data_IF_966048021509
#
_entry.id   IF_966048021509
#
_cell.length_a   1.000
_cell.length_b   1.000
_cell.length_c   1.000
_cell.angle_alpha   90.00
_cell.angle_beta   90.00
_cell.angle_gamma   90.00
#
_symmetry.space_group_name_H-M   'P 1'
#
loop_
_entity.id
_entity.type
_entity.pdbx_description
1 polymer ?
#
# COMPACT_ATOMS: atom_id res chain seq x y z
N UNK A 1 -3.92 12.63 -0.14
CA UNK A 1 -2.73 12.25 -1.04
C UNK A 1 -1.31 11.98 -0.76
N UNK A 2 -1.32 10.44 -1.22
CA UNK A 2 0.11 10.09 -0.79
C UNK A 2 1.01 10.76 -0.82
N UNK A 3 2.53 10.98 -0.47
CA UNK A 3 3.39 11.78 -0.83
C UNK A 3 4.35 10.86 -1.72
N UNK A 4 4.60 11.50 -2.56
CA UNK A 4 5.71 10.80 -3.85
C UNK A 4 6.50 11.57 -4.83
N UNK A 5 7.25 12.18 -4.90
CA UNK A 5 8.31 12.58 -5.58
C UNK A 5 9.25 12.24 -6.72
N UNK A 6 9.18 10.72 -6.73
CA UNK A 6 9.92 10.35 -7.79
C UNK A 6 8.93 10.03 -8.95
N UNK A 7 9.90 9.83 -9.97
CA UNK A 7 9.39 10.15 -11.42
C UNK A 7 8.10 8.86 -11.88
N UNK A 8 6.82 9.13 -12.24
CA UNK A 8 5.85 8.63 -12.31
C UNK A 8 4.80 9.04 -12.96
N UNK A 9 4.35 8.23 -14.32
CA UNK A 9 3.18 8.95 -15.17
C UNK A 9 2.10 9.69 -14.80
N UNK A 10 1.50 9.16 -13.39
CA UNK A 10 0.41 9.50 -12.84
C UNK A 10 0.69 10.33 -11.51
N UNK A 11 1.70 10.98 -11.37
CA UNK A 11 1.75 11.63 -9.88
C UNK A 11 0.95 13.22 -10.36
N UNK A 12 0.25 13.02 -8.99
CA UNK A 12 -0.40 14.84 -9.43
C UNK A 12 0.68 16.01 -8.57
N UNK A 13 0.05 16.81 -8.98
CA UNK A 13 0.88 18.25 -8.56
C UNK A 13 -0.83 18.96 -8.00
N UNK A 14 -0.65 19.46 -6.84
CA UNK A 14 -2.24 20.23 -6.18
C UNK A 14 -1.19 20.33 -5.17
N UNK A 15 -1.24 22.28 -5.30
CA UNK A 15 -0.52 23.41 -4.98
C UNK A 15 -1.25 23.36 -3.26
N UNK A 16 -2.68 23.81 -3.85
CA UNK A 16 -3.49 24.18 -1.92
C UNK A 16 -3.28 22.88 -1.02
N UNK A 17 -2.25 21.63 -1.25
CA UNK A 17 -2.41 20.58 -0.59
C UNK A 17 -1.24 20.44 0.27
N UNK A 18 -1.36 20.43 1.77
CA UNK A 18 0.09 20.42 2.67
C UNK A 18 1.16 19.56 1.84
N UNK A 19 0.81 18.11 1.36
CA UNK A 19 1.63 17.49 0.25
C UNK A 19 1.47 17.94 -1.16
N UNK A 20 2.20 18.37 -1.25
CA UNK A 20 1.84 19.32 -2.57
C UNK A 20 2.35 17.80 -4.30
N UNK A 21 2.61 16.68 -4.31
CA UNK A 21 3.19 15.80 -4.92
C UNK A 21 2.68 14.50 -4.59
N UNK A 22 1.84 13.64 -5.06
CA UNK A 22 2.48 12.65 -4.90
C UNK A 22 1.13 11.84 -5.76
N UNK A 23 -0.11 10.32 -5.03
CA UNK A 23 -0.67 10.08 -5.48
C UNK A 23 -1.27 10.39 -4.64
N UNK A 24 -2.53 10.29 -5.59
CA UNK A 24 -3.93 10.71 -5.57
C UNK A 24 -4.70 9.66 -5.22
N UNK A 25 -5.71 9.60 -4.04
CA UNK A 25 -6.42 8.55 -4.21
C UNK A 25 -8.08 9.49 -3.80
N UNK A 26 -8.89 8.63 -4.08
CA UNK A 26 -10.48 9.09 -4.02
C UNK A 26 -10.85 8.18 -3.12
N UNK A 27 -11.13 8.64 -1.71
CA UNK A 27 -12.12 7.99 -0.69
C UNK A 27 -13.64 8.06 -0.18
N UNK A 28 -14.24 7.20 -0.33
CA UNK A 28 -15.14 7.04 0.24
C UNK A 28 -15.29 6.96 2.00
N UNK A 29 -15.90 7.21 2.71
CA UNK A 29 -15.47 7.27 4.10
C UNK A 29 -17.08 7.40 4.50
N UNK A 30 -17.15 6.74 5.71
CA UNK A 30 -18.02 6.86 7.02
C UNK A 30 -18.50 8.08 7.43
N UNK A 31 -19.61 8.77 7.22
CA UNK A 31 -20.01 10.15 7.47
C UNK A 31 -19.41 10.43 9.06
N UNK A 32 -19.64 9.53 10.21
CA UNK A 32 -19.71 9.73 11.34
C UNK A 32 -18.81 9.92 11.83
N UNK A 33 -18.06 8.04 11.97
CA UNK A 33 -16.62 7.95 12.57
C UNK A 33 -15.77 8.06 11.52
N UNK A 34 -15.76 7.96 10.74
CA UNK A 34 -14.58 8.38 9.69
C UNK A 34 -13.80 6.97 8.92
N UNK A 35 -14.37 5.81 9.16
CA UNK A 35 -14.35 4.53 8.75
C UNK A 35 -14.15 4.48 6.85
N UNK A 36 -12.76 4.29 6.48
CA UNK A 36 -12.84 4.18 4.83
C UNK A 36 -13.40 2.92 4.56
N UNK A 37 -14.43 3.26 3.70
CA UNK A 37 -15.44 2.23 3.38
C UNK A 37 -14.38 1.52 1.69
N UNK A 38 -14.33 2.68 1.11
CA UNK A 38 -13.97 2.38 -0.58
C UNK A 38 -13.02 3.45 -0.65
N UNK A 39 -11.66 3.05 -1.63
CA UNK A 39 -10.93 4.22 -2.25
C UNK A 39 -10.52 4.09 -3.73
N UNK A 40 -10.04 4.57 -4.60
CA UNK A 40 -10.02 4.32 -5.87
C UNK A 40 -8.57 5.28 -5.78
N UNK A 41 -7.19 4.77 -6.66
CA UNK A 41 -6.14 5.49 -6.83
C UNK A 41 -6.41 6.11 -8.44
N UNK A 42 -6.26 7.65 -8.55
CA UNK A 42 -6.23 8.04 -9.61
C UNK A 42 -4.87 7.25 -10.47
N UNK A 43 -4.89 6.78 -11.86
CA UNK A 43 -3.91 6.51 -12.31
C UNK A 43 -3.36 7.29 -13.90
N UNK A 44 -3.81 8.39 -13.67
CA UNK A 44 -3.78 8.96 -14.90
C UNK A 44 -5.45 8.75 -15.96
N UNK A 45 -4.29 9.59 -17.20
CA UNK A 45 -5.37 9.27 -18.23
C UNK A 45 -6.04 7.55 -18.14
N UNK A 46 -7.21 7.45 -17.68
CA UNK A 46 -8.25 5.90 -18.39
C UNK A 46 -7.70 5.70 -19.70
N UNK A 47 -7.68 4.78 -19.96
CA UNK A 47 -7.50 4.56 -21.76
C UNK A 47 -9.49 4.04 -21.72
N UNK A 48 -10.25 4.22 -20.40
CA UNK A 48 -11.66 3.64 -21.19
C UNK A 48 -12.38 5.14 -21.10
N UNK A 49 -12.67 5.67 -22.31
CA UNK A 49 -13.58 7.05 -22.36
C UNK A 49 -14.63 6.94 -21.38
N UNK A 50 -14.59 8.18 -20.45
CA UNK A 50 -15.95 8.50 -19.75
C UNK A 50 -16.98 8.46 -20.14
N UNK A 51 -18.08 8.30 -19.55
CA UNK A 51 -19.66 8.11 -20.05
C UNK A 51 -20.03 9.91 -20.38
N UNK A 52 -20.92 10.13 -21.56
CA UNK A 52 -21.78 11.40 -21.26
C UNK A 52 -21.80 12.28 -20.57
N UNK A 53 -21.55 11.70 -19.03
CA UNK A 53 -21.76 12.62 -17.84
C UNK A 53 -20.33 12.84 -17.28
N UNK A 54 -19.31 12.45 -17.96
CA UNK A 54 -17.86 12.55 -17.48
C UNK A 54 -17.25 11.65 -16.55
N UNK A 55 -16.29 11.93 -16.59
CA UNK A 55 -15.02 10.83 -15.58
C UNK A 55 -15.40 11.21 -14.08
N UNK A 56 -15.98 12.38 -13.62
CA UNK A 56 -16.23 12.56 -11.83
C UNK A 56 -17.61 11.89 -11.72
N UNK A 57 -18.66 11.71 -12.74
CA UNK A 57 -19.51 11.31 -12.37
C UNK A 57 -19.37 9.51 -12.05
N UNK A 58 -18.74 9.28 -13.43
CA UNK A 58 -18.72 7.83 -13.25
C UNK A 58 -17.96 7.34 -12.25
N UNK A 59 -16.88 8.48 -11.70
CA UNK A 59 -16.20 8.18 -10.42
C UNK A 59 -16.99 7.54 -9.05
N UNK A 60 -17.62 8.77 -8.72
CA UNK A 60 -18.58 8.62 -7.85
C UNK A 60 -19.97 7.63 -7.89
N UNK A 61 -20.23 7.50 -9.26
CA UNK A 61 -21.61 6.14 -9.42
C UNK A 61 -20.03 4.65 -9.19
N UNK A 62 -18.87 4.45 -8.90
CA UNK A 62 -18.19 3.59 -9.01
C UNK A 62 -17.47 3.42 -7.91
N UNK A 63 -17.35 4.49 -7.38
CA UNK A 63 -17.16 4.39 -5.50
C UNK A 63 -18.34 4.29 -4.53
N UNK A 64 -19.58 4.23 -5.45
CA UNK A 64 -20.72 4.16 -4.42
C UNK A 64 -21.15 2.67 -5.00
N UNK A 65 -20.80 2.01 -5.94
CA UNK A 65 -21.15 0.98 -6.47
C UNK A 65 -20.72 -0.09 -5.24
N UNK A 66 -22.56 -0.60 -4.65
CA UNK A 66 -22.70 -1.47 -3.55
C UNK A 66 -23.10 -0.93 -2.48
N UNK A 67 -23.06 0.06 -2.41
CA UNK A 67 -24.03 0.94 -1.13
C UNK A 67 -25.48 1.61 -1.73
N UNK A 68 -26.05 1.44 -3.10
CA UNK A 68 -27.26 2.00 -3.78
C UNK A 68 -28.40 0.79 -3.06
N UNK A 69 -29.65 1.86 -2.49
CA UNK A 69 -30.58 1.48 -2.38
C UNK A 69 -30.85 0.84 -0.88
N UNK A 70 -29.70 1.56 -0.27
CA UNK A 70 -29.56 0.92 1.20
C UNK A 70 -29.98 2.19 2.30
N UNK A 71 -30.73 3.26 1.61
CA UNK A 71 -31.01 4.93 2.17
C UNK A 71 -30.05 5.57 2.85
N UNK A 72 -28.75 5.40 2.24
CA UNK A 72 -27.55 6.31 2.88
C UNK A 72 -27.65 7.77 2.16
N UNK A 73 -26.64 8.09 2.52
CA UNK A 73 -26.90 10.05 2.00
C UNK A 73 -25.20 9.97 1.84
N UNK A 74 -24.96 10.75 0.39
CA UNK A 74 -23.81 11.04 0.31
C UNK A 74 -23.71 12.42 0.40
N UNK A 75 -22.38 12.29 1.33
CA UNK A 75 -22.13 14.20 1.50
C UNK A 75 -20.32 14.34 0.43
N UNK A 76 -20.96 15.50 -0.43
CA UNK A 76 -19.27 15.51 -1.65
C UNK A 76 -19.15 17.29 -1.85
N UNK A 77 -18.09 17.33 -1.86
CA UNK A 77 -17.37 18.71 -2.35
C UNK A 77 -18.36 19.03 -3.69
N UNK A 78 -17.78 20.30 -3.98
CA UNK A 78 -18.09 21.08 -5.50
C UNK A 78 -17.31 20.31 -6.33
N UNK A 79 -16.33 19.02 -5.99
CA UNK A 79 -15.29 18.60 -7.66
C UNK A 79 -16.38 17.29 -7.95
N UNK A 80 -17.09 17.08 -7.09
CA UNK A 80 -17.35 15.68 -7.24
C UNK A 80 -19.52 16.25 -7.74
N UNK A 81 -20.11 17.23 -6.92
CA UNK A 81 -21.53 17.44 -7.10
C UNK A 81 -21.78 17.61 -8.24
N UNK A 82 -23.30 17.03 -9.12
CA UNK A 82 -24.02 17.96 -10.10
C UNK A 82 -25.13 17.48 -9.82
N UNK A 83 -26.11 18.51 -10.51
CA UNK A 83 -27.61 18.04 -10.74
C UNK A 83 -27.87 16.66 -10.99
N UNK A 84 -27.16 16.04 -12.20
CA UNK A 84 -27.74 14.97 -12.84
C UNK A 84 -26.93 13.74 -12.16
N UNK A 85 -26.04 13.93 -11.50
CA UNK A 85 -25.60 12.89 -10.33
C UNK A 85 -26.43 13.23 -9.11
N UNK A 86 -26.65 14.04 -9.09
CA UNK A 86 -27.41 13.78 -7.56
C UNK A 86 -28.87 13.14 -8.11
N UNK A 87 -29.48 13.44 -8.96
CA UNK A 87 -30.75 13.29 -9.30
C UNK A 87 -31.01 11.45 -9.83
N UNK A 88 -29.77 10.39 -10.36
CA UNK A 88 -29.21 9.18 -10.50
C UNK A 88 -29.23 8.60 -9.28
N UNK A 89 -28.34 9.17 -8.81
CA UNK A 89 -28.40 9.13 -6.93
C UNK A 89 -29.86 8.54 -6.34
N UNK A 90 -30.73 9.31 -6.28
CA UNK A 90 -32.03 9.70 -5.74
C UNK A 90 -32.63 8.71 -6.56
N UNK A 91 -32.60 8.35 -7.58
CA UNK A 91 -33.31 7.09 -8.44
C UNK A 91 -32.77 5.78 -7.96
N UNK A 92 -31.50 5.09 -7.76
CA UNK A 92 -30.96 4.65 -7.03
C UNK A 92 -31.28 4.49 -5.34
N UNK A 93 -31.87 4.91 -4.79
CA UNK A 93 -32.14 5.37 -3.41
C UNK A 93 -31.40 5.57 -2.54
N UNK A 94 -30.25 6.32 -3.37
CA UNK A 94 -29.18 6.95 -2.12
C UNK A 94 -28.89 8.65 -2.43
N UNK A 95 -29.48 9.40 -1.11
CA UNK A 95 -29.52 10.58 -0.91
C UNK A 95 -28.09 10.92 -1.37
N UNK A 96 -28.12 12.27 -1.78
CA UNK A 96 -26.86 13.23 -1.95
C UNK A 96 -27.65 14.74 -1.37
N UNK A 97 -26.15 15.33 -0.96
CA UNK A 97 -25.99 16.69 -0.24
C UNK A 97 -24.36 17.03 -0.65
N UNK A 98 -24.49 18.36 -1.20
CA UNK A 98 -23.21 19.04 -1.55
C UNK A 98 -23.07 19.95 -2.11
N UNK A 99 -21.93 20.79 -1.57
CA UNK A 99 -21.48 22.29 -2.64
C UNK A 99 -21.36 21.74 -4.06
N UNK A 100 -21.99 23.11 -5.30
CA UNK A 100 -21.96 22.99 -6.59
C UNK A 100 -21.34 24.09 -6.64
N UNK A 101 -20.50 24.35 -7.41
CA UNK A 101 -20.09 25.62 -8.49
C UNK A 101 -21.15 26.15 -9.17
N UNK A 102 -21.28 27.14 -9.12
CA UNK A 102 -22.66 27.90 -9.74
C UNK A 102 -22.32 28.37 -11.29
N UNK A 103 -21.36 27.31 -12.30
CA UNK A 103 -21.12 27.07 -13.61
C UNK A 103 -21.29 25.84 -14.02
N UNK A 104 -22.22 24.73 -12.82
CA UNK A 104 -22.29 23.29 -12.86
C UNK A 104 -23.49 23.52 -14.23
N UNK A 105 -23.64 22.20 -15.04
CA UNK A 105 -24.17 22.30 -16.11
C UNK A 105 -25.71 21.87 -14.92
N UNK A 106 -26.81 22.57 -15.20
CA UNK A 106 -28.31 22.23 -14.95
C UNK A 106 -28.44 22.73 -13.43
N UNK A 107 -27.86 23.94 -13.33
CA UNK A 107 -28.10 25.14 -12.52
C UNK A 107 -28.67 26.34 -13.04
N UNK A 108 -29.91 26.60 -12.56
CA UNK A 108 -30.89 26.96 -12.92
C UNK A 108 -30.32 28.92 -13.03
N UNK A 109 -31.02 29.39 -14.09
CA UNK A 109 -30.25 30.98 -14.41
C UNK A 109 -31.08 31.58 -13.08
N UNK A 110 -32.34 31.29 -13.17
CA UNK A 110 -33.13 32.64 -11.63
C UNK A 110 -32.37 32.14 -10.63
N UNK A 111 -31.97 31.09 -10.36
CA UNK A 111 -31.07 31.14 -8.57
C UNK A 111 -29.87 31.80 -8.97
N UNK A 112 -28.93 31.61 -9.78
CA UNK A 112 -27.78 32.64 -10.38
C UNK A 112 -28.09 34.12 -10.21
N UNK A 113 -29.13 34.11 -11.21
CA UNK A 113 -29.44 36.08 -11.07
C UNK A 113 -30.07 36.83 -9.98
N UNK A 114 -30.55 35.73 -8.86
CA UNK A 114 -31.21 36.26 -7.26
C UNK A 114 -29.66 36.99 -6.92
N UNK A 115 -29.70 38.43 -6.98
CA UNK A 115 -28.87 39.04 -5.47
C UNK A 115 -29.26 38.40 -4.39
N UNK A 116 -28.46 38.54 -3.68
CA UNK A 116 -27.98 38.25 -2.15
C UNK A 116 -27.22 39.28 -1.35
N UNK A 117 -27.62 40.08 -1.17
CA UNK A 117 -26.56 41.59 -0.53
C UNK A 117 -26.31 41.61 1.14
N UNK A 118 -27.30 40.89 2.07
CA UNK A 118 -26.97 40.52 3.34
C UNK A 118 -26.58 39.13 3.75
N UNK A 119 -25.46 39.07 4.21
CA UNK A 119 -25.23 37.59 5.17
C UNK A 119 -26.29 37.17 5.83
N UNK A 120 -26.75 35.84 5.56
CA UNK A 120 -27.75 35.33 6.13
C UNK A 120 -28.82 34.92 5.05
N UNK A 121 -28.60 35.72 3.97
CA UNK A 121 -29.57 36.20 3.06
C UNK A 121 -30.11 34.24 2.23
N UNK A 122 -30.95 34.06 1.81
CA UNK A 122 -31.16 32.85 1.24
C UNK A 122 -31.45 32.79 0.06
N UNK A 123 -31.61 31.94 -1.30
CA UNK A 123 -32.28 31.63 -2.39
C UNK A 123 -32.83 29.92 -2.50
N UNK A 124 -33.83 29.50 -2.44
CA UNK A 124 -34.03 28.28 -2.85
C UNK A 124 -34.75 27.76 -4.21
N UNK A 125 -34.39 27.00 -5.40
CA UNK A 125 -34.88 26.54 -6.13
C UNK A 125 -35.39 25.21 -6.02
N UNK A 126 -36.32 24.45 -6.59
CA UNK A 126 -36.96 23.37 -6.26
C UNK A 126 -37.29 22.51 -8.14
N UNK A 127 -36.83 21.15 -7.90
CA UNK A 127 -37.10 20.27 -9.11
C UNK A 127 -36.82 18.92 -8.88
N UNK A 128 -38.17 18.84 -9.05
CA UNK A 128 -38.40 17.79 -8.70
C UNK A 128 -37.89 17.22 -6.82
N UNK A 129 -36.87 16.03 -6.31
CA UNK A 129 -36.77 15.95 -5.25
C UNK A 129 -35.06 16.40 -5.18
N UNK A 130 -34.63 17.25 -6.39
CA UNK A 130 -33.42 17.82 -5.93
C UNK A 130 -33.72 19.52 -5.34
N UNK A 131 -33.35 20.18 -4.89
CA UNK A 131 -33.63 21.56 -4.11
C UNK A 131 -31.73 21.58 -4.17
N UNK A 132 -31.90 23.05 -4.73
CA UNK A 132 -30.70 24.16 -4.92
C UNK A 132 -30.85 25.26 -3.95
N UNK A 133 -29.81 25.56 -3.06
CA UNK A 133 -29.82 26.47 -2.43
C UNK A 133 -28.11 27.61 -2.50
N UNK A 134 -29.06 28.92 -2.63
CA UNK A 134 -27.58 30.03 -2.74
C UNK A 134 -27.72 30.47 -1.18
N UNK A 135 -26.68 30.73 -0.70
CA UNK A 135 -26.57 31.11 0.31
C UNK A 135 -25.49 32.23 0.78
N UNK A 136 -25.78 33.06 1.14
CA UNK A 136 -24.88 34.67 1.24
C UNK A 136 -24.19 34.66 2.89
N UNK A 137 -23.03 33.85 2.78
CA UNK A 137 -22.16 34.14 3.97
C UNK A 137 -21.52 35.05 4.01
N UNK A 138 -20.01 34.85 4.52
CA UNK A 138 -19.00 35.86 4.17
C UNK A 138 -18.58 35.93 2.65
N UNK A 139 -18.90 34.91 1.86
CA UNK A 139 -18.78 34.79 0.47
C UNK A 139 -19.84 33.96 -0.01
N UNK A 140 -20.77 34.17 -0.76
CA UNK A 140 -21.73 33.38 -1.65
C UNK A 140 -21.40 31.86 -1.91
N UNK A 141 -22.09 31.03 -1.34
CA UNK A 141 -22.23 29.40 -1.66
C UNK A 141 -23.27 29.09 -2.38
N UNK A 142 -23.36 27.60 -3.01
CA UNK A 142 -24.12 27.12 -3.43
C UNK A 142 -24.39 25.89 -3.30
N UNK A 143 -25.36 25.60 -2.77
CA UNK A 143 -25.55 23.64 -2.42
C UNK A 143 -26.59 23.50 -3.32
N UNK A 144 -26.02 21.85 -2.91
CA UNK A 144 -28.00 21.33 -4.10
C UNK A 144 -28.12 19.44 -2.98
N UNK A 145 -29.10 19.57 -2.86
CA UNK A 145 -29.33 18.40 -1.89
C UNK A 145 -30.72 17.30 -2.73
N UNK A 146 -30.57 16.28 -2.58
CA UNK A 146 -31.96 15.63 -2.74
C UNK A 146 -33.13 15.00 -1.28
N UNK A 147 -32.34 15.51 0.27
CA UNK A 147 -32.73 15.04 1.12
C UNK A 147 -32.99 16.26 1.93
N UNK A 148 -32.23 17.11 2.20
CA UNK A 148 -32.72 18.49 2.73
C UNK A 148 -33.19 19.64 2.05
N UNK A 149 -34.05 20.06 2.90
CA UNK A 149 -35.21 21.35 2.62
C UNK A 149 -34.06 22.35 2.82
N UNK A 150 -34.54 23.82 3.04
CA UNK A 150 -33.89 25.21 3.17
C UNK A 150 -34.07 25.66 3.95
N UNK A 151 -34.98 24.92 5.37
CA UNK A 151 -35.25 25.30 6.44
C UNK A 151 -34.46 26.43 7.04
N UNK A 152 -35.15 27.33 7.75
CA UNK A 152 -33.72 27.92 8.93
C UNK A 152 -33.21 27.13 9.95
N UNK A 153 -32.62 27.24 10.52
CA UNK A 153 -32.05 26.59 11.75
C UNK A 153 -30.60 27.64 12.49
N UNK A 154 -31.66 27.90 13.63
CA UNK A 154 -30.67 28.34 14.73
C UNK A 154 -29.44 27.57 15.28
N UNK A 155 -28.39 27.85 15.42
CA UNK A 155 -27.09 26.70 15.63
C UNK A 155 -26.52 26.50 16.92
N UNK A 156 -26.10 26.11 17.97
CA UNK A 156 -25.27 26.37 18.70
C UNK A 156 -23.84 27.17 18.88
N UNK A 157 -23.50 27.16 17.77
CA UNK A 157 -22.42 28.46 17.49
C UNK A 157 -22.75 29.64 17.30
N UNK A 158 -21.59 30.40 18.72
CA UNK A 158 -22.13 32.03 18.52
C UNK A 158 -21.19 32.37 17.57
N UNK A 159 -21.60 33.82 16.61
CA UNK A 159 -20.97 34.65 16.29
C UNK A 159 -19.47 34.91 17.10
N UNK A 160 -18.18 35.19 16.90
CA UNK A 160 -17.27 35.39 17.24
C UNK A 160 -17.32 37.00 17.77
N UNK A 161 -18.17 37.97 17.25
CA UNK A 161 -17.89 39.27 16.94
C UNK A 161 -18.97 39.67 17.44
N UNK A 162 -20.38 39.18 17.64
CA UNK A 162 -21.65 39.44 18.26
C UNK A 162 -22.10 38.64 19.26
N UNK A 163 -21.40 37.50 19.47
CA UNK A 163 -21.63 36.90 20.56
C UNK A 163 -23.48 36.28 20.21
N UNK A 164 -23.50 36.37 19.06
CA UNK A 164 -25.10 35.95 18.40
C UNK A 164 -25.26 34.37 18.22
N UNK A 165 -26.22 33.59 18.68
CA UNK A 165 -26.64 32.33 17.91
C UNK A 165 -26.49 32.22 16.35
N UNK A 166 -25.49 31.70 15.44
CA UNK A 166 -25.46 31.38 14.00
C UNK A 166 -26.65 30.80 13.60
N UNK A 167 -27.63 31.92 12.93
CA UNK A 167 -28.73 31.20 12.09
C UNK A 167 -28.30 30.62 10.82
N UNK A 168 -28.71 29.91 9.83
CA UNK A 168 -27.97 29.35 8.87
C UNK A 168 -29.36 28.45 8.11
N UNK A 169 -29.16 28.29 7.09
CA UNK A 169 -29.99 26.86 6.32
C UNK A 169 -29.61 25.47 7.47
N UNK A 170 -30.81 24.95 7.15
CA UNK A 170 -30.31 23.35 7.80
C UNK A 170 -29.61 22.68 6.90
N UNK A 171 -29.67 22.71 5.41
CA UNK A 171 -28.78 22.05 4.52
C UNK A 171 -27.01 22.92 4.57
N UNK A 172 -26.99 23.90 5.13
CA UNK A 172 -25.94 23.87 5.08
C UNK A 172 -25.25 23.52 6.45
N UNK A 173 -26.18 23.36 7.63
CA UNK A 173 -25.58 23.06 8.86
C UNK A 173 -25.67 21.37 9.07
N UNK A 174 -26.32 21.11 8.26
CA UNK A 174 -25.86 19.33 7.83
C UNK A 174 -24.94 19.19 6.56
N UNK A 175 -24.66 19.75 5.44
CA UNK A 175 -23.31 19.27 5.24
C UNK A 175 -22.22 19.87 5.87
N UNK A 176 -22.13 21.07 6.79
CA UNK A 176 -21.15 21.38 7.83
C UNK A 176 -20.49 20.39 8.61
N UNK A 177 -21.54 19.79 9.16
CA UNK A 177 -21.73 18.51 10.50
C UNK A 177 -20.90 16.68 9.86
N UNK A 178 -21.59 16.57 8.79
CA UNK A 178 -21.21 15.52 8.21
C UNK A 178 -20.31 15.71 7.28
N UNK A 179 -19.90 16.40 6.64
CA UNK A 179 -18.48 16.59 5.38
C UNK A 179 -17.40 16.67 6.44
N UNK A 180 -16.02 16.19 5.96
CA UNK A 180 -14.81 16.18 6.21
C UNK A 180 -14.27 14.43 6.81
N UNK A 181 -15.46 13.43 6.94
CA UNK A 181 -15.00 12.42 7.23
C UNK A 181 -13.67 11.36 6.48
N UNK A 182 -13.28 12.11 5.25
CA UNK A 182 -11.97 12.19 4.70
C UNK A 182 -11.08 12.41 5.39
N UNK A 183 -11.19 13.70 5.59
CA UNK A 183 -10.74 14.59 6.00
C UNK A 183 -9.76 14.26 7.49
N UNK A 184 -11.04 14.00 8.29
CA UNK A 184 -10.48 13.08 9.51
C UNK A 184 -9.76 11.60 10.08
N UNK A 185 -10.38 10.70 8.67
CA UNK A 185 -9.65 9.40 8.56
C UNK A 185 -8.50 10.03 7.83
N UNK A 186 -7.69 10.99 6.89
CA UNK A 186 -7.04 11.04 6.83
C UNK A 186 -5.48 11.88 7.86
N UNK A 187 -6.27 12.66 8.78
CA UNK A 187 -6.00 13.20 9.70
C UNK A 187 -5.19 11.86 10.79
N UNK A 188 -6.02 11.03 11.25
CA UNK A 188 -6.03 9.68 11.65
C UNK A 188 -4.69 8.50 10.79
N UNK A 189 -5.10 8.92 9.91
CA UNK A 189 -3.39 8.11 9.19
C UNK A 189 -2.16 8.86 9.02
N UNK A 190 -2.21 10.39 9.14
CA UNK A 190 -0.90 10.98 9.23
C UNK A 190 -0.38 11.17 10.68
N UNK A 191 -1.41 11.36 11.47
CA UNK A 191 -0.53 11.42 12.50
C UNK A 191 0.49 10.05 13.27
N UNK A 192 0.02 9.30 12.89
CA UNK A 192 0.81 7.79 12.91
C UNK A 192 1.67 7.22 11.64
N UNK A 193 2.00 8.16 10.58
CA UNK A 193 2.52 7.58 9.16
C UNK A 193 3.45 7.18 9.28
N UNK A 194 3.42 5.66 8.97
CA UNK A 194 4.80 4.90 8.24
C UNK A 194 5.53 5.84 7.32
N UNK A 195 6.59 6.05 8.23
CA UNK A 195 7.96 7.15 7.28
C UNK A 195 8.96 6.25 6.76
N UNK A 196 8.66 5.33 5.82
CA UNK A 196 9.83 4.37 4.95
C UNK A 196 10.25 5.01 3.72
N UNK A 197 11.46 5.23 3.53
CA UNK A 197 11.96 5.94 2.74
C UNK A 197 12.05 4.92 1.23
N UNK A 198 11.67 4.60 0.29
CA UNK A 198 11.90 3.95 -0.41
C UNK A 198 11.47 4.61 -1.89
N UNK A 199 12.46 4.03 -3.18
CA UNK A 199 12.91 4.20 -4.37
C UNK A 199 11.36 4.05 -5.01
N UNK A 200 10.52 2.58 -4.61
CA UNK A 200 9.29 2.37 -5.52
C UNK A 200 8.30 2.50 -4.80
N UNK A 201 7.21 3.13 -5.61
CA UNK A 201 6.02 3.96 -5.37
C UNK A 201 5.03 3.55 -4.68
N UNK A 202 5.04 2.13 -5.27
CA UNK A 202 4.30 1.21 -4.73
C UNK A 202 4.06 0.37 -3.19
N UNK A 203 5.24 0.37 -2.86
CA UNK A 203 5.94 0.72 -1.73
C UNK A 203 5.61 1.61 -0.63
N UNK A 204 5.38 2.54 -1.09
CA UNK A 204 4.68 3.58 -0.49
C UNK A 204 3.51 3.87 -0.09
N UNK A 205 2.63 3.24 -1.48
CA UNK A 205 1.06 3.05 -1.15
C UNK A 205 0.69 2.04 -0.39
N UNK A 206 1.51 0.93 -0.60
CA UNK A 206 1.33 -0.38 0.36
C UNK A 206 1.36 0.10 1.53
N UNK A 207 2.10 1.11 2.17
CA UNK A 207 2.64 1.10 3.86
C UNK A 207 1.25 2.16 4.01
N UNK A 208 1.05 2.68 3.29
CA UNK A 208 -0.29 3.86 3.16
C UNK A 208 -1.68 3.27 3.87
N UNK A 209 -2.34 2.10 2.61
CA UNK A 209 -2.99 0.73 3.22
C UNK A 209 -2.72 0.43 4.24
N UNK A 210 -1.66 0.00 4.47
CA UNK A 210 -2.00 -0.32 6.11
C UNK A 210 -1.89 0.17 6.99
N UNK A 211 -1.81 2.18 7.15
CA UNK A 211 -2.01 2.70 7.87
C UNK A 211 -3.34 2.52 7.76
N UNK A 212 -4.28 3.01 7.17
CA UNK A 212 -5.69 3.03 6.93
C UNK A 212 -6.37 1.63 7.41
N UNK A 213 -5.39 0.54 7.13
CA UNK A 213 -6.10 -0.92 8.38
C UNK A 213 -6.22 -0.59 9.31
N UNK A 214 -5.26 0.34 9.99
CA UNK A 214 -5.24 0.17 11.59
C UNK A 214 -5.88 1.07 11.66
N UNK A 215 -6.17 2.28 10.82
CA UNK A 215 -7.16 3.01 11.33
C UNK A 215 -8.24 2.65 11.63
N UNK A 216 -9.13 1.59 10.56
CA UNK A 216 -10.56 1.17 10.01
C UNK A 216 -10.49 0.21 11.02
N UNK A 217 -9.55 -0.47 11.80
CA UNK A 217 -9.57 -1.79 13.07
C UNK A 217 -9.54 -0.74 14.50
N UNK A 218 -8.77 0.30 14.46
CA UNK A 218 -8.95 1.07 15.59
C UNK A 218 -10.38 1.82 15.97
N UNK A 219 -11.05 2.28 14.46
CA UNK A 219 -12.82 2.54 14.55
C UNK A 219 -13.59 1.52 14.85
N UNK A 220 -13.18 0.41 14.13
CA UNK A 220 -14.20 -0.82 14.65
C UNK A 220 -13.75 -1.35 16.07
N UNK A 221 -12.50 -1.16 16.70
CA UNK A 221 -12.27 -1.41 18.19
C UNK A 221 -13.07 -0.26 19.20
N UNK A 222 -13.03 0.99 18.86
CA UNK A 222 -14.22 2.14 19.12
C UNK A 222 -15.70 1.71 19.42
N UNK A 223 -15.91 1.14 17.85
CA UNK A 223 -17.40 0.77 18.25
C UNK A 223 -17.88 -0.22 18.41
N UNK A 224 -17.03 -1.42 19.27
CA UNK A 224 -17.36 -2.46 20.18
C UNK A 224 -16.78 -2.75 21.28
N UNK A 225 -16.07 -1.61 21.68
CA UNK A 225 -15.55 -1.56 22.61
C UNK A 225 -16.76 -1.20 24.22
N UNK A 226 -16.69 -2.12 25.14
CA UNK A 226 -17.76 -1.86 26.22
C UNK A 226 -17.01 -0.97 27.06
N UNK A 227 -16.00 -0.45 26.66
CA UNK A 227 -14.71 0.16 28.01
C UNK A 227 -15.79 1.60 27.75
N UNK A 228 -15.72 2.81 28.97
CA UNK A 228 -16.06 4.25 29.22
C UNK A 228 -15.30 4.64 28.70
N UNK A 229 -14.03 4.58 28.60
CA UNK A 229 -13.03 5.27 27.84
C UNK A 229 -11.91 4.36 26.68
N UNK A 230 -12.71 4.17 25.78
CA UNK A 230 -11.73 3.76 24.64
C UNK A 230 -10.03 4.09 24.97
N UNK A 231 -9.65 3.05 24.53
CA UNK A 231 -8.02 3.72 24.39
C UNK A 231 -7.51 4.62 23.02
N UNK A 232 -6.50 5.27 23.65
CA UNK A 232 -6.04 6.66 22.56
C UNK A 232 -5.31 5.59 21.85
N UNK A 233 -5.48 6.13 20.01
CA UNK A 233 -4.70 5.37 19.36
C UNK A 233 -3.46 4.83 19.36
N UNK A 234 -2.82 5.60 20.13
CA UNK A 234 -1.50 5.40 20.37
C UNK A 234 -0.82 4.42 21.23
N UNK A 235 -1.96 3.92 21.63
CA UNK A 235 -2.08 2.92 23.09
C UNK A 235 -2.67 1.65 22.10
N UNK A 236 -3.67 1.85 21.69
CA UNK A 236 -4.36 1.26 20.46
C UNK A 236 -2.73 0.45 19.15
N UNK A 237 -2.10 0.89 18.60
CA UNK A 237 -1.37 0.99 17.88
C UNK A 237 0.11 -0.08 18.26
N UNK A 238 -0.07 0.50 19.78
CA UNK A 238 1.26 -0.35 20.58
C UNK A 238 1.34 -1.64 20.61
N UNK A 239 -0.50 -2.26 21.55
CA UNK A 239 -1.13 -3.41 21.47
C UNK A 239 -1.35 -4.06 20.38
N UNK A 240 -1.47 -3.10 19.35
CA UNK A 240 -1.57 -4.10 18.01
C UNK A 240 -0.13 -4.56 17.44
N UNK A 241 1.08 -3.68 18.01
CA UNK A 241 2.36 -4.37 17.42
C UNK A 241 2.89 -5.66 18.53
N UNK A 242 2.35 -5.16 19.67
CA UNK A 242 3.03 -6.35 20.13
C UNK A 242 2.01 -7.66 20.63
N UNK A 243 0.88 -8.18 19.87
CA UNK A 243 -0.17 -8.82 19.48
C UNK A 243 0.23 -9.69 18.06
N UNK A 244 0.96 -8.76 17.33
CA UNK A 244 1.87 -9.09 15.90
C UNK A 244 2.86 -9.71 16.29
N UNK A 245 3.76 -9.45 17.04
CA UNK A 245 4.91 -9.71 17.75
C UNK A 245 4.29 -11.17 18.25
N UNK A 246 4.07 -11.46 19.49
CA UNK A 246 3.46 -12.37 20.22
C UNK A 246 3.39 -13.44 18.72
N UNK A 247 2.13 -13.27 17.88
CA UNK A 247 1.87 -14.49 17.27
C UNK A 247 3.13 -14.73 16.05
N UNK A 248 3.69 -13.77 15.73
CA UNK A 248 5.13 -14.33 14.18
C UNK A 248 6.15 -14.91 15.51
N UNK A 249 6.38 -14.74 17.08
CA UNK A 249 7.06 -15.61 17.67
C UNK A 249 6.42 -16.99 17.80
N UNK A 250 5.36 -17.20 17.54
CA UNK A 250 4.60 -18.59 17.57
C UNK A 250 4.65 -19.27 16.36
N UNK A 251 4.61 -18.88 15.35
CA UNK A 251 5.22 -19.27 13.59
C UNK A 251 6.81 -19.50 13.71
N UNK A 252 6.63 -20.63 14.24
CA UNK A 252 8.72 -21.05 14.08
C UNK A 252 8.70 -21.72 12.45
N UNK A 253 7.71 -21.06 11.45
CA UNK A 253 7.78 -21.13 10.10
C UNK A 253 9.52 -20.70 9.85
N UNK A 254 10.32 -21.01 9.58
CA UNK A 254 11.80 -20.87 8.95
C UNK A 254 11.35 -20.26 7.40
N UNK A 255 11.83 -18.80 7.02
CA UNK A 255 11.48 -18.37 5.99
C UNK A 255 11.53 -19.28 4.82
N UNK A 256 10.34 -20.02 4.52
CA UNK A 256 10.34 -20.42 3.14
C UNK A 256 10.47 -19.32 2.05
N UNK A 257 11.57 -18.43 1.96
CA UNK A 257 12.13 -17.94 0.31
C UNK A 257 13.10 -18.72 -0.32
N UNK A 258 12.42 -18.09 -1.58
CA UNK A 258 13.77 -18.48 -2.25
C UNK A 258 15.14 -18.17 -1.67
N UNK A 259 16.01 -19.27 -2.25
CA UNK A 259 17.42 -18.99 -1.56
C UNK A 259 17.98 -17.56 -2.31
N UNK A 260 18.55 -16.35 -1.41
CA UNK A 260 19.08 -15.49 -2.02
C UNK A 260 20.74 -16.25 -3.24
N UNK A 261 20.74 -15.45 -3.98
CA UNK A 261 21.93 -16.04 -4.54
C UNK A 261 23.03 -16.45 -3.23
N UNK A 262 23.39 -17.44 -3.46
CA UNK A 262 23.95 -18.22 -1.97
C UNK A 262 25.70 -17.25 -2.41
N UNK A 263 26.02 -16.09 -1.88
CA UNK A 263 26.97 -15.82 -2.03
C UNK A 263 27.80 -16.95 -1.18
N UNK A 264 28.54 -17.32 -1.76
CA UNK A 264 29.31 -19.36 -1.73
C UNK A 264 29.61 -18.89 -0.19
N UNK A 265 29.56 -19.37 0.77
CA UNK A 265 30.00 -19.22 2.21
C UNK A 265 31.51 -19.93 1.91
N UNK A 266 31.58 -20.68 1.13
CA UNK A 266 32.76 -21.48 0.97
C UNK A 266 33.69 -20.85 0.09
N UNK A 267 33.58 -19.78 -0.14
CA UNK A 267 34.46 -18.65 -0.82
C UNK A 267 35.04 -17.54 0.27
N UNK A 268 34.40 -17.08 0.95
CA UNK A 268 34.09 -16.00 2.08
C UNK A 268 34.32 -16.64 3.40
N UNK A 269 34.34 -17.77 3.58
CA UNK A 269 34.54 -18.16 5.03
C UNK A 269 35.67 -18.47 5.22
N UNK A 270 36.25 -18.82 6.92
CA UNK A 270 37.54 -19.05 7.25
C UNK A 270 37.39 -20.69 7.00
N UNK A 271 38.21 -21.06 6.32
CA UNK A 271 37.95 -22.91 6.13
C UNK A 271 39.17 -23.73 6.61
N UNK A 272 38.79 -24.59 7.76
CA UNK A 272 39.54 -25.41 7.99
C UNK A 272 39.46 -26.90 8.37
N UNK A 273 40.74 -27.40 7.56
CA UNK A 273 40.81 -28.88 7.73
C UNK A 273 40.35 -29.80 9.32
N UNK A 274 39.96 -30.62 9.02
CA UNK A 274 39.09 -31.73 10.22
C UNK A 274 39.47 -33.14 9.25
N UNK A 275 39.39 -34.08 10.34
CA UNK A 275 39.00 -35.58 9.91
C UNK A 275 37.07 -36.09 9.77
N UNK A 276 37.26 -37.12 8.83
CA UNK A 276 36.04 -37.91 8.87
C UNK A 276 36.09 -39.04 9.92
N UNK A 277 35.48 -38.97 11.11
CA UNK A 277 35.36 -39.99 12.44
C UNK A 277 33.62 -39.87 12.80
N UNK A 278 33.80 -40.79 12.48
CA UNK A 278 32.26 -41.74 13.36
C UNK A 278 32.10 -42.83 13.73
N UNK A 279 31.91 -42.89 15.00
CA UNK A 279 31.52 -43.84 16.02
C UNK A 279 33.18 -44.56 16.52
N UNK A 280 33.97 -43.08 16.52
CA UNK A 280 35.56 -43.71 17.06
C UNK A 280 36.57 -44.27 15.53
N UNK A 281 36.18 -44.38 14.56
CA UNK A 281 36.80 -44.85 13.35
C UNK A 281 36.76 -43.66 12.54
N UNK A 282 38.11 -43.79 12.10
CA UNK A 282 38.63 -42.71 10.73
C UNK A 282 37.90 -43.59 9.46
N UNK A 283 37.39 -42.82 8.56
CA UNK A 283 36.20 -43.00 7.44
C UNK A 283 36.91 -42.30 6.23
N UNK A 284 37.10 -43.14 5.17
CA UNK A 284 37.51 -42.63 3.72
C UNK A 284 36.18 -42.57 3.25
N UNK A 285 36.08 -41.10 2.35
CA UNK A 285 35.25 -40.59 1.62
C UNK A 285 35.85 -39.94 0.13
N UNK A 286 35.16 -40.17 -0.56
CA UNK A 286 35.51 -39.76 -2.22
C UNK A 286 35.59 -38.64 -2.18
N UNK A 287 36.87 -37.75 -2.61
CA UNK A 287 36.92 -35.97 -2.93
C UNK A 287 35.45 -35.72 -3.79
N UNK A 288 35.04 -34.89 -3.19
CA UNK A 288 34.05 -34.11 -4.37
C UNK A 288 34.46 -33.29 -5.03
N UNK A 289 36.26 -32.93 -5.23
CA UNK A 289 36.82 -32.02 -6.26
C UNK A 289 37.24 -33.31 -7.20
N UNK A 290 38.51 -34.27 -7.41
CA UNK A 290 38.97 -34.49 -7.88
C UNK A 290 38.24 -36.02 -8.49
N UNK A 291 37.56 -36.55 -8.21
CA UNK A 291 36.82 -37.65 -8.45
C UNK A 291 35.56 -37.20 -9.26
N UNK A 292 34.66 -35.89 -9.27
CA UNK A 292 34.23 -35.47 -10.48
C UNK A 292 34.75 -35.35 -11.46
N UNK A 293 35.58 -34.63 -11.19
CA UNK A 293 37.34 -34.40 -12.21
C UNK A 293 37.40 -34.79 -13.00
N UNK A 294 38.05 -36.22 -12.70
CA UNK A 294 38.61 -37.05 -13.25
C UNK A 294 37.88 -37.97 -13.88
N UNK A 295 36.20 -38.08 -13.39
CA UNK A 295 35.18 -38.95 -14.55
C UNK A 295 34.68 -38.22 -15.70
N UNK A 296 34.48 -36.80 -15.29
CA UNK A 296 34.57 -35.60 -16.57
C UNK A 296 35.82 -36.16 -17.63
N UNK A 297 36.74 -36.53 -16.93
CA UNK A 297 38.18 -36.20 -18.20
C UNK A 297 38.15 -37.63 -19.12
N UNK A 298 37.92 -38.94 -18.70
CA UNK A 298 37.86 -39.81 -19.09
C UNK A 298 36.59 -40.04 -20.05
N UNK A 299 36.72 -39.85 -21.33
CA UNK A 299 35.62 -39.83 -22.64
C UNK A 299 35.11 -41.23 -23.09
N UNK A 300 36.13 -42.15 -22.68
CA UNK A 300 36.29 -43.50 -23.32
C UNK A 300 36.71 -44.42 -22.18
N UNK A 301 35.15 -45.05 -21.47
CA UNK A 301 35.13 -46.40 -20.17
C UNK A 301 34.71 -47.08 -21.36
N UNK A 302 35.53 -48.10 -21.67
CA UNK A 302 34.94 -49.20 -22.08
C UNK A 302 34.01 -49.85 -21.87
N UNK A 303 32.86 -50.58 -21.79
CA UNK A 303 31.92 -51.23 -20.87
C UNK A 303 32.53 -52.34 -20.15
N UNK A 304 32.49 -52.09 -18.89
CA UNK A 304 33.34 -53.34 -18.28
C UNK A 304 34.14 -53.06 -16.95
N UNK A 305 34.96 -52.34 -17.48
CA UNK A 305 36.29 -51.56 -16.33
C UNK A 305 35.62 -50.78 -14.81
N UNK A 306 35.67 -51.19 -13.81
CA UNK A 306 35.37 -50.65 -12.60
C UNK A 306 36.81 -49.40 -12.16
N UNK A 307 36.77 -48.76 -13.01
CA UNK A 307 37.57 -47.73 -12.56
C UNK A 307 37.69 -46.61 -11.11
N UNK A 308 37.95 -46.75 -10.26
CA UNK A 308 37.99 -45.79 -9.20
C UNK A 308 38.04 -44.42 -9.59
N UNK A 309 37.44 -43.27 -9.66
CA UNK A 309 38.28 -41.83 -10.05
C UNK A 309 37.82 -41.05 -8.88
N UNK A 310 38.91 -40.38 -8.39
CA UNK A 310 39.26 -39.39 -7.38
C UNK A 310 39.57 -39.82 -6.10
N UNK A 311 40.59 -39.72 -5.46
CA UNK A 311 41.34 -40.35 -4.31
C UNK A 311 40.51 -40.05 -2.91
N UNK A 312 40.17 -41.27 -2.30
CA UNK A 312 39.43 -41.34 -0.96
C UNK A 312 40.21 -40.72 0.09
N UNK A 313 39.75 -39.73 0.41
CA UNK A 313 40.38 -38.80 2.09
C UNK A 313 39.86 -39.16 2.80
N UNK A 314 40.41 -39.36 3.96
CA UNK A 314 39.85 -39.10 5.79
C UNK A 314 39.65 -37.48 6.12
N UNK A 315 39.79 -36.86 5.36
CA UNK A 315 39.70 -35.48 5.24
C UNK A 315 38.21 -34.39 4.68
N UNK A 316 38.00 -33.61 5.74
CA UNK A 316 36.90 -32.77 5.09
C UNK A 316 37.00 -31.74 5.17
N UNK A 317 36.58 -30.31 5.14
CA UNK A 317 36.33 -29.24 5.74
C UNK A 317 34.98 -28.91 6.43
N UNK A 318 35.69 -28.28 7.67
CA UNK A 318 35.03 -28.35 9.06
C UNK A 318 33.44 -27.65 8.57
N UNK A 319 33.61 -26.41 8.37
CA UNK A 319 32.38 -25.62 7.69
C UNK A 319 31.51 -26.07 6.75
N UNK A 320 32.24 -26.43 5.71
CA UNK A 320 31.41 -27.49 4.32
C UNK A 320 30.83 -28.76 4.66
N UNK A 321 31.47 -29.30 5.34
CA UNK A 321 30.97 -30.80 5.86
C UNK A 321 31.49 -31.66 4.36
N UNK A 322 32.10 -31.29 3.86
CA UNK A 322 32.56 -31.97 2.91
C UNK A 322 34.15 -32.46 2.21
N UNK A 323 34.34 -33.54 1.96
CA UNK A 323 35.70 -34.04 1.93
C UNK A 323 36.08 -34.20 0.88
N UNK A 324 37.49 -33.49 1.07
CA UNK A 324 38.31 -32.68 -0.06
C UNK A 324 39.52 -33.30 0.80
N UNK A 325 40.54 -33.56 -1.06
CA UNK A 325 42.32 -33.79 -0.36
C UNK A 325 42.96 -32.31 0.39
N UNK A 326 43.95 -32.41 1.24
CA UNK A 326 44.50 -31.56 1.46
C UNK A 326 45.13 -30.66 0.56
N UNK A 327 45.74 -31.09 -0.22
CA UNK A 327 46.18 -30.56 -1.45
C UNK A 327 46.03 -31.22 -3.01
N UNK A 328 45.32 -30.20 -4.13
CA UNK A 328 44.94 -28.96 -3.84
C UNK A 328 43.68 -28.99 -4.00
N UNK A 329 42.87 -30.18 -3.23
CA UNK A 329 41.23 -29.51 -3.50
C UNK A 329 40.97 -28.93 -2.69
N UNK A 330 41.12 -28.62 -1.34
CA UNK A 330 41.07 -28.24 -0.03
C UNK A 330 40.88 -26.62 -0.87
N UNK A 331 42.08 -26.14 -1.40
CA UNK A 331 41.99 -24.62 -1.89
C UNK A 331 41.52 -24.28 -2.54
N UNK A 332 41.35 -25.32 -3.62
CA UNK A 332 40.27 -25.05 -5.11
C UNK A 332 39.12 -24.79 -4.86
N UNK A 333 38.57 -26.25 -4.02
CA UNK A 333 37.08 -25.80 -3.47
C UNK A 333 36.88 -24.27 -2.76
N UNK A 334 37.91 -23.94 -2.05
CA UNK A 334 37.18 -22.55 -1.44
C UNK A 334 38.14 -21.13 -1.79
N UNK A 335 38.49 -21.40 -3.05
CA UNK A 335 39.10 -20.32 -3.91
C UNK A 335 38.61 -19.74 -5.09
N UNK A 336 38.03 -20.95 -5.98
CA UNK A 336 37.69 -20.58 -7.13
C UNK A 336 35.65 -20.72 -7.44
N UNK A 337 35.60 -20.25 -8.08
CA UNK A 337 33.89 -20.27 -8.39
C UNK A 337 33.73 -21.67 -8.86
N UNK A 338 34.49 -22.19 -9.60
CA UNK A 338 34.32 -23.35 -10.46
C UNK A 338 35.41 -24.27 -10.09
N UNK A 339 35.12 -25.36 -9.15
CA UNK A 339 36.23 -26.05 -8.60
C UNK A 339 36.82 -27.07 -9.52
N UNK A 340 35.79 -27.44 -10.13
CA UNK A 340 35.59 -29.30 -11.04
C UNK A 340 36.98 -28.72 -12.52
N UNK A 341 36.20 -27.16 -13.08
CA UNK A 341 37.46 -26.92 -14.67
C UNK A 341 38.45 -26.27 -13.73
N UNK A 342 38.69 -25.39 -12.84
CA UNK A 342 39.97 -25.55 -11.95
C UNK A 342 41.31 -27.00 -11.53
N UNK A 343 40.12 -27.51 -11.00
CA UNK A 343 41.06 -28.69 -10.93
C UNK A 343 41.77 -29.39 -12.15
N UNK A 344 40.37 -29.31 -13.22
CA UNK A 344 40.69 -30.03 -14.48
C UNK A 344 42.62 -29.26 -15.71
N UNK A 345 41.88 -27.74 -15.28
CA UNK A 345 43.30 -26.79 -15.83
C UNK A 345 44.47 -27.29 -15.01
N UNK A 346 44.37 -27.56 -14.07
CA UNK A 346 45.76 -27.48 -12.46
C UNK A 346 46.48 -28.90 -13.46
N UNK A 347 45.56 -29.83 -13.87
CA UNK A 347 45.84 -31.50 -13.99
C UNK A 347 46.48 -31.49 -15.60
N UNK A 348 46.11 -30.32 -16.68
CA UNK A 348 46.01 -30.08 -17.51
C UNK A 348 47.63 -29.70 -17.93
N UNK A 349 47.95 -28.60 -17.30
CA UNK A 349 49.52 -28.05 -17.13
C UNK A 349 50.14 -29.18 -16.70
N UNK A 350 49.69 -29.66 -15.62
CA UNK A 350 50.86 -30.57 -14.84
C UNK A 350 51.35 -31.69 -16.02
N UNK A 351 50.51 -32.24 -17.06
CA UNK A 351 50.71 -33.34 -18.01
C UNK A 351 51.57 -32.84 -18.91
N UNK A 352 50.79 -31.72 -19.26
CA UNK A 352 51.71 -30.64 -20.35
C UNK A 352 53.27 -30.39 -20.09
N UNK A 353 54.15 -30.26 -18.93
CA UNK A 353 54.91 -29.74 -18.38
C UNK A 353 55.91 -30.98 -18.19
N UNK A 354 55.45 -32.16 -17.79
CA UNK A 354 55.98 -33.62 -18.27
C UNK A 354 56.78 -34.20 -19.36
N UNK A 355 56.20 -33.37 -20.42
CA UNK A 355 56.23 -33.81 -22.08
C UNK A 355 57.14 -33.11 -22.92
N UNK A 356 58.19 -32.14 -21.85
CA UNK A 356 59.10 -31.77 -22.35
C UNK A 356 60.49 -31.86 -21.80
N UNK A 357 60.80 -32.99 -21.09
CA UNK A 357 61.90 -33.28 -20.80
C UNK A 357 61.93 -34.66 -21.83
#
# INVERSE_FOLDING_TARGET
MVAWHGNLSFRVYSPDKPIKYGLKAYMLCDAENAYCLKFKLYTGKSSVRPSKNGATYDLVMDLLRNYYEKGHILFCDNYYSSPRLFMDLWILGTGATGTVRQYRKGIPKIIKDCKLSTRGETSTVHYGPLSCLKYQDSKTVYLISTTETSNIVTTSNHDFHTNETKIRPSMVHVYDQKMGAVDRNNQMVENYKLNIKTLKWWKKLFFHLINVAIVNSYIIYKECTTRSTPMVQRHFRRRLVEELLEYSGQTNVAPVGRPAPKVLERLTGRHFVDKFIEGGKTLHRQCIVCGPAERKMCDAVRPGEKRRFGHMTSYKCKQCNVPLCITPCFEIFHTKQEPFLAYKRMKSAEANCNTEE
#
